data_IF_759613506736
#
_entry.id   IF_759613506736
#
_cell.length_a   1.000
_cell.length_b   1.000
_cell.length_c   1.000
_cell.angle_alpha   90.00
_cell.angle_beta   90.00
_cell.angle_gamma   90.00
#
_symmetry.space_group_name_H-M   'P 1'
#
loop_
_entity.id
_entity.type
_entity.pdbx_description
1 polymer ?
#
# COMPACT_ATOMS: atom_id res chain seq x y z
N UNK A 1 15.88 -4.80 6.65
CA UNK A 1 15.24 -3.99 8.18
C UNK A 1 15.42 -2.25 8.00
N UNK A 2 14.62 -1.67 8.59
CA UNK A 2 14.37 -0.29 7.78
C UNK A 2 14.68 0.20 9.14
N UNK A 3 14.97 1.65 9.46
CA UNK A 3 16.01 2.31 10.40
C UNK A 3 14.54 3.25 11.19
N UNK A 4 14.39 2.86 12.58
CA UNK A 4 12.67 3.25 13.68
C UNK A 4 13.00 4.54 13.68
N UNK A 5 14.15 5.47 13.00
CA UNK A 5 14.57 6.83 13.75
C UNK A 5 14.20 7.70 12.36
N UNK A 6 13.86 7.08 11.58
CA UNK A 6 14.09 7.88 10.27
C UNK A 6 12.35 7.32 9.51
N UNK A 7 12.20 8.25 8.50
CA UNK A 7 10.65 8.12 8.05
C UNK A 7 11.00 6.88 7.37
N UNK A 8 10.15 6.15 7.78
CA UNK A 8 9.77 4.52 6.86
C UNK A 8 8.53 4.18 6.37
N UNK A 9 8.69 3.35 5.49
CA UNK A 9 6.80 2.09 5.23
C UNK A 9 7.25 1.02 5.42
N UNK A 10 6.66 0.09 6.10
CA UNK A 10 5.77 -1.15 6.00
C UNK A 10 4.97 -1.61 5.12
N UNK A 11 5.05 -2.32 4.59
CA UNK A 11 4.31 -2.55 3.65
C UNK A 11 3.66 -4.23 3.51
N UNK A 12 2.77 -4.32 4.27
CA UNK A 12 1.78 -5.68 4.63
C UNK A 12 0.82 -6.26 3.66
N UNK A 13 1.55 -7.25 2.69
CA UNK A 13 0.64 -7.56 1.40
C UNK A 13 -0.25 -8.60 1.70
N UNK A 14 -1.39 -8.91 1.33
CA UNK A 14 -2.41 -9.83 1.41
C UNK A 14 -1.83 -11.15 1.35
N UNK A 15 -1.02 -11.54 -0.30
CA UNK A 15 -0.80 -12.81 -1.20
C UNK A 15 0.84 -12.18 -1.29
N UNK A 16 1.31 -13.31 -2.09
CA UNK A 16 2.10 -13.46 -3.22
C UNK A 16 2.31 -12.65 -4.45
N UNK A 17 1.06 -12.08 -4.89
CA UNK A 17 0.84 -11.43 -6.20
C UNK A 17 1.07 -10.14 -5.89
N UNK A 18 0.19 -9.64 -4.57
CA UNK A 18 0.72 -7.93 -4.38
C UNK A 18 1.96 -7.99 -3.79
N UNK A 19 2.58 -8.51 -3.51
CA UNK A 19 4.11 -8.81 -2.98
C UNK A 19 4.64 -8.37 -4.04
N UNK A 20 4.41 -9.21 -5.51
CA UNK A 20 5.13 -8.80 -6.39
C UNK A 20 5.27 -7.58 -7.45
N UNK A 21 4.10 -7.02 -7.11
CA UNK A 21 3.48 -5.74 -6.98
C UNK A 21 4.50 -4.55 -6.32
N UNK A 22 4.78 -4.84 -5.22
CA UNK A 22 5.79 -4.39 -4.15
C UNK A 22 6.95 -3.88 -4.92
N UNK A 23 7.44 -5.57 -4.53
CA UNK A 23 8.71 -6.15 -5.79
C UNK A 23 9.18 -5.21 -6.72
N UNK A 24 8.36 -5.68 -7.94
CA UNK A 24 8.49 -4.11 -8.88
C UNK A 24 8.74 -2.43 -8.84
N UNK A 25 7.50 -2.45 -8.26
CA UNK A 25 7.44 -0.60 -7.59
C UNK A 25 8.90 -0.45 -6.85
N UNK A 26 9.53 -1.25 -5.82
CA UNK A 26 10.82 -1.24 -5.45
C UNK A 26 12.32 -1.04 -6.12
N UNK A 27 11.32 -1.74 -7.31
CA UNK A 27 12.92 -1.87 -8.65
C UNK A 27 12.84 -0.71 -8.58
N UNK A 28 12.43 0.03 -9.37
CA UNK A 28 12.32 1.65 -10.03
C UNK A 28 13.29 2.63 -9.57
N UNK A 29 14.56 3.27 -9.53
CA UNK A 29 15.82 4.16 -9.43
C UNK A 29 15.06 5.05 -8.95
N UNK A 30 14.22 5.79 -8.98
CA UNK A 30 13.60 6.65 -8.26
C UNK A 30 12.99 6.60 -6.97
N UNK A 31 12.70 5.35 -6.71
CA UNK A 31 12.61 4.76 -5.11
C UNK A 31 13.82 4.62 -4.04
N UNK A 32 13.57 5.27 -2.46
CA UNK A 32 14.18 4.85 -2.14
C UNK A 32 13.89 3.32 -1.23
N UNK A 33 14.31 2.50 -1.85
CA UNK A 33 14.18 0.88 -1.46
C UNK A 33 14.39 0.78 0.21
N UNK A 34 15.85 1.42 0.75
CA UNK A 34 16.05 1.35 2.46
C UNK A 34 15.05 2.20 3.23
N UNK A 35 14.49 2.79 2.89
CA UNK A 35 12.88 3.21 3.84
C UNK A 35 11.79 2.44 3.53
N UNK A 36 11.87 1.08 3.03
CA UNK A 36 10.35 0.43 2.29
C UNK A 36 10.89 -0.86 3.47
N UNK A 37 10.44 -1.37 3.84
CA UNK A 37 10.32 -3.13 4.59
C UNK A 37 8.72 -3.75 4.17
N UNK A 38 8.72 -5.13 2.95
CA UNK A 38 7.76 -5.64 2.58
C UNK A 38 7.75 -7.06 3.79
N UNK A 39 6.61 -6.87 4.48
CA UNK A 39 6.46 -7.47 5.22
C UNK A 39 6.24 -8.91 4.39
N UNK A 40 6.05 -10.16 5.64
CA UNK A 40 5.57 -11.56 5.36
C UNK A 40 4.19 -11.17 4.43
N UNK A 41 3.72 -11.79 3.40
CA UNK A 41 1.91 -11.93 3.18
C UNK A 41 1.28 -12.61 4.32
N UNK A 42 -0.23 -11.83 4.18
CA UNK A 42 -0.73 -12.12 5.58
C UNK A 42 -1.32 -13.62 5.24
N UNK A 43 -2.02 -14.05 3.79
CA UNK A 43 -2.48 -15.01 3.69
C UNK A 43 -3.94 -14.72 3.52
N UNK A 44 -4.49 -13.45 3.36
CA UNK A 44 -5.33 -13.25 3.12
C UNK A 44 -6.27 -12.07 3.52
N UNK A 45 -7.23 -11.33 2.85
CA UNK A 45 -7.49 -10.29 3.36
C UNK A 45 -7.94 -9.72 4.72
N UNK A 46 -8.44 -11.23 5.63
CA UNK A 46 -9.12 -10.77 6.82
C UNK A 46 -7.86 -10.51 7.76
N UNK A 47 -6.98 -11.85 7.17
CA UNK A 47 -5.54 -11.77 8.04
C UNK A 47 -4.66 -10.33 8.05
N UNK A 48 -4.94 -9.46 6.77
CA UNK A 48 -4.58 -8.15 6.97
C UNK A 48 -5.00 -7.64 7.82
N UNK A 49 -6.91 -7.39 7.82
CA UNK A 49 -7.41 -6.39 8.63
C UNK A 49 -6.77 -6.59 10.27
N UNK A 50 -6.75 -8.28 10.75
CA UNK A 50 -6.18 -8.49 11.60
C UNK A 50 -5.22 -8.54 12.45
N UNK A 51 -3.85 -8.23 11.51
CA UNK A 51 -2.48 -7.06 11.50
C UNK A 51 -2.52 -6.36 11.65
N UNK A 52 -3.44 -5.40 11.42
CA UNK A 52 -3.60 -4.27 11.33
C UNK A 52 -4.01 -3.42 12.87
N UNK A 53 -5.23 -4.48 13.56
CA UNK A 53 -5.15 -4.48 14.76
C UNK A 53 -4.45 -4.98 15.90
N UNK A 54 -3.53 -5.76 15.59
CA UNK A 54 -2.56 -6.42 16.79
C UNK A 54 -1.59 -5.08 17.24
N UNK A 55 -1.75 -5.74 18.64
CA UNK A 55 -0.95 -4.89 19.59
C UNK A 55 0.16 -4.47 19.41
N UNK A 56 1.36 -5.53 18.92
CA UNK A 56 2.50 -4.92 18.60
C UNK A 56 2.72 -3.95 16.96
N UNK A 57 1.87 -4.48 16.26
CA UNK A 57 1.44 -2.92 15.32
C UNK A 57 1.51 -1.90 15.38
N UNK A 58 0.14 -1.49 16.26
CA UNK A 58 -0.49 -0.90 16.80
C UNK A 58 0.74 0.38 17.77
N UNK A 59 0.91 -0.66 18.36
CA UNK A 59 1.85 -0.10 19.58
C UNK A 59 3.31 0.55 19.02
N UNK A 60 3.76 0.16 17.73
CA UNK A 60 4.72 -0.32 16.76
C UNK A 60 4.61 1.53 16.25
N UNK A 61 3.55 1.75 15.65
CA UNK A 61 3.03 2.65 15.04
C UNK A 61 2.63 4.32 15.91
N UNK A 62 2.33 3.80 17.23
CA UNK A 62 2.00 5.02 18.09
C UNK A 62 3.44 4.99 18.43
N UNK A 63 4.51 4.36 18.86
CA UNK A 63 5.79 4.65 19.99
C UNK A 63 7.06 4.87 18.46
N UNK A 64 6.83 4.86 17.42
CA UNK A 64 7.10 4.96 16.65
C UNK A 64 6.63 6.23 15.00
N UNK A 65 6.91 7.24 15.62
CA UNK A 65 5.81 8.34 14.71
C UNK A 65 6.39 8.71 13.39
N UNK A 66 7.46 7.96 13.15
CA UNK A 66 8.24 7.96 11.54
C UNK A 66 7.62 6.64 10.96
N UNK A 67 7.00 5.86 11.43
CA UNK A 67 6.66 5.04 10.85
C UNK A 67 5.33 4.51 10.10
N UNK A 68 5.21 4.21 8.90
CA UNK A 68 3.88 4.26 8.07
C UNK A 68 3.60 3.09 7.96
N UNK A 69 2.15 2.65 7.32
CA UNK A 69 2.08 0.87 7.49
C UNK A 69 1.47 1.25 6.33
N UNK A 70 1.07 0.53 5.00
CA UNK A 70 0.53 0.01 3.89
C UNK A 70 0.00 -1.32 3.67
N UNK A 71 -1.30 -1.50 4.02
CA UNK A 71 -2.02 -2.62 4.05
C UNK A 71 -2.37 -2.82 2.04
N UNK A 72 -2.30 -4.13 1.26
CA UNK A 72 -2.28 -4.06 0.50
C UNK A 72 -3.10 -5.43 0.33
N UNK A 73 -4.48 -5.33 -0.14
CA UNK A 73 -5.43 -6.29 -0.29
C UNK A 73 -5.72 -6.08 -1.98
N UNK A 74 -6.83 -7.45 -2.13
CA UNK A 74 -7.41 -7.70 -3.21
C UNK A 74 -9.36 -7.34 -2.53
N UNK A 75 -9.53 -5.95 -3.70
CA UNK A 75 -11.13 -6.18 -3.03
C UNK A 75 -12.07 -6.93 -3.32
N UNK A 76 -12.04 -8.32 -4.79
CA UNK A 76 -12.56 -9.37 -5.49
C UNK A 76 -14.17 -8.39 -5.84
N UNK A 77 -14.06 -7.39 -6.40
CA UNK A 77 -15.39 -6.69 -7.05
C UNK A 77 -16.29 -6.19 -5.38
N UNK A 78 -15.30 -6.11 -4.32
CA UNK A 78 -16.55 -5.89 -3.09
C UNK A 78 -15.99 -4.53 -2.23
N UNK A 79 -15.27 -3.66 -2.77
CA UNK A 79 -14.84 -2.76 -2.78
C UNK A 79 -15.45 -1.73 -1.68
N UNK A 80 -16.54 -1.73 -1.86
CA UNK A 80 -17.59 -1.11 -0.69
C UNK A 80 -17.62 -1.86 0.22
N UNK A 81 -17.65 -2.97 0.74
CA UNK A 81 -17.68 -3.41 2.04
C UNK A 81 -16.67 -3.75 2.53
N UNK A 82 -15.74 -4.16 2.08
CA UNK A 82 -13.85 -4.02 2.55
C UNK A 82 -13.38 -2.59 2.88
N UNK A 83 -13.66 -1.88 2.34
CA UNK A 83 -13.29 -0.59 2.44
C UNK A 83 -14.13 -0.03 3.97
N UNK A 84 -15.72 -0.70 3.88
CA UNK A 84 -16.86 -0.08 5.40
C UNK A 84 -15.86 -0.96 6.31
N UNK A 85 -15.45 -2.75 6.15
CA UNK A 85 -14.97 -3.28 7.24
C UNK A 85 -13.33 -2.84 7.79
N UNK A 86 -12.63 -2.21 6.52
CA UNK A 86 -11.66 -1.10 7.01
C UNK A 86 -11.60 0.08 7.96
N UNK A 87 -12.75 0.96 7.55
CA UNK A 87 -12.99 2.07 7.90
C UNK A 87 -13.79 1.54 9.41
N UNK A 88 -14.38 0.93 9.58
CA UNK A 88 -14.93 0.24 10.97
C UNK A 88 -13.74 -0.08 12.41
N UNK A 89 -12.45 -1.02 11.48
CA UNK A 89 -11.82 -1.36 12.19
C UNK A 89 -10.56 -0.47 12.74
N UNK A 90 -10.66 0.95 11.46
CA UNK A 90 -9.64 1.91 11.72
C UNK A 90 -10.03 2.84 12.79
N UNK A 91 -11.33 2.63 12.80
CA UNK A 91 -11.77 3.78 13.77
C UNK A 91 -11.61 3.47 15.09
N UNK A 92 -11.48 2.40 15.36
CA UNK A 92 -11.32 2.06 16.98
C UNK A 92 -9.62 2.33 17.48
N UNK A 93 -9.25 2.62 16.61
CA UNK A 93 -7.51 2.56 16.89
C UNK A 93 -6.81 4.14 17.24
N UNK A 94 -5.93 4.33 17.69
CA UNK A 94 -5.77 5.35 18.23
C UNK A 94 -5.18 6.47 17.03
N UNK A 95 -5.97 7.74 16.87
CA UNK A 95 -5.15 8.96 16.20
C UNK A 95 -4.21 8.35 15.69
N UNK A 96 -3.12 8.50 16.46
CA UNK A 96 -1.76 8.23 15.65
C UNK A 96 -1.43 7.11 14.76
N UNK A 97 -2.07 6.16 15.06
CA UNK A 97 -2.34 4.92 14.12
C UNK A 97 -2.62 5.07 12.90
N UNK A 98 -4.28 5.52 12.82
CA UNK A 98 -4.62 6.09 12.08
C UNK A 98 -4.29 6.75 10.51
N UNK A 99 -3.54 7.75 11.17
CA UNK A 99 -3.71 8.74 10.55
C UNK A 99 -2.03 8.28 9.50
N UNK A 100 -1.49 7.19 10.10
CA UNK A 100 -0.07 6.67 9.32
C UNK A 100 -0.04 5.40 8.57
N UNK A 101 -1.72 4.95 8.86
CA UNK A 101 -2.01 4.01 8.06
C UNK A 101 -2.81 3.83 6.83
N UNK A 102 -2.57 2.72 5.72
CA UNK A 102 -2.86 3.07 4.42
C UNK A 102 -3.12 2.11 4.16
N UNK A 103 -4.47 2.21 3.08
CA UNK A 103 -5.14 0.79 2.39
C UNK A 103 -5.34 1.12 0.58
N UNK A 104 -4.35 0.43 0.21
CA UNK A 104 -4.41 -0.17 -1.38
C UNK A 104 -4.80 -1.17 -1.87
N UNK A 105 -5.39 -1.49 -3.33
CA UNK A 105 -5.56 -2.54 -3.64
C UNK A 105 -6.21 -2.67 -4.83
N UNK A 106 -6.22 -3.59 -5.66
CA UNK A 106 -6.99 -3.99 -6.97
C UNK A 106 -8.28 -3.97 -6.65
N UNK A 107 -9.08 -3.90 -8.24
CA UNK A 107 -10.77 -3.81 -7.77
C UNK A 107 -11.06 -5.42 -7.45
N UNK A 108 -10.26 -5.90 -8.32
CA UNK A 108 -10.71 -7.86 -8.61
C UNK A 108 -9.33 -7.98 -7.65
N UNK A 109 -8.65 -8.47 -8.33
CA UNK A 109 -7.20 -9.76 -7.97
C UNK A 109 -6.17 -8.80 -9.15
N UNK A 110 -4.55 -8.92 -8.35
CA UNK A 110 -3.61 -8.95 -9.21
C UNK A 110 -3.45 -9.32 -10.29
N UNK A 111 -3.42 -10.72 -10.85
CA UNK A 111 -3.90 -11.33 -11.95
C UNK A 111 -4.72 -10.90 -12.97
N UNK A 112 -5.84 -10.28 -12.80
CA UNK A 112 -6.91 -9.91 -13.09
C UNK A 112 -6.26 -8.47 -13.83
N UNK A 113 -5.60 -7.71 -13.23
CA UNK A 113 -4.83 -6.23 -13.21
C UNK A 113 -3.73 -6.67 -14.51
N UNK A 114 -2.63 -7.88 -14.25
CA UNK A 114 -1.64 -8.61 -14.91
C UNK A 114 -2.38 -8.43 -16.40
N UNK A 115 -3.72 -9.31 -16.66
CA UNK A 115 -4.21 -9.52 -17.67
C UNK A 115 -4.58 -8.19 -18.21
N UNK A 116 -5.29 -7.90 -17.94
CA UNK A 116 -6.08 -5.92 -18.72
C UNK A 116 -5.01 -5.36 -19.08
N UNK A 117 -3.54 -5.36 -18.28
CA UNK A 117 -2.67 -4.30 -18.59
C UNK A 117 -1.86 -5.46 -19.70
N UNK A 118 -1.53 -6.46 -20.08
CA UNK A 118 -0.81 -7.17 -20.59
C UNK A 118 0.95 -7.23 -20.20
N UNK A 119 1.30 -7.10 -18.85
CA UNK A 119 2.46 -6.80 -18.09
C UNK A 119 2.52 -7.82 -17.30
N UNK A 120 4.02 -8.56 -16.77
CA UNK A 120 3.86 -8.79 -15.66
C UNK A 120 3.82 -8.11 -14.38
N UNK A 121 3.16 -8.39 -13.02
CA UNK A 121 3.11 -8.08 -12.10
C UNK A 121 4.16 -6.90 -11.17
N UNK A 122 5.55 -7.12 -11.38
CA UNK A 122 6.77 -6.58 -10.99
C UNK A 122 7.05 -5.28 -12.24
N UNK A 123 6.53 -5.34 -13.61
CA UNK A 123 6.54 -4.31 -14.60
C UNK A 123 5.33 -3.30 -14.46
N UNK A 124 4.08 -3.63 -14.23
CA UNK A 124 3.17 -2.82 -13.07
C UNK A 124 3.36 -2.50 -12.02
N UNK A 125 4.09 -3.03 -10.95
CA UNK A 125 4.92 -2.21 -9.57
C UNK A 125 5.96 -0.97 -10.42
N UNK A 126 6.81 -1.21 -11.39
CA UNK A 126 7.90 -0.29 -11.94
C UNK A 126 7.07 0.29 -12.17
N UNK A 127 5.83 0.33 -13.37
CA UNK A 127 5.53 1.54 -13.76
C UNK A 127 4.64 2.43 -12.62
N UNK A 128 3.86 1.90 -11.92
CA UNK A 128 3.34 2.54 -10.67
C UNK A 128 4.40 3.44 -9.74
N UNK A 129 5.37 3.09 -9.72
CA UNK A 129 6.39 3.49 -8.96
C UNK A 129 6.61 5.25 -10.45
N UNK A 130 6.76 4.72 -11.72
CA UNK A 130 7.27 6.01 -12.69
C UNK A 130 6.14 7.20 -12.62
N UNK A 131 4.81 6.32 -12.25
CA UNK A 131 3.74 7.47 -12.53
C UNK A 131 3.51 8.09 -11.35
N UNK A 132 4.24 7.99 -10.60
CA UNK A 132 4.31 8.70 -9.14
C UNK A 132 4.47 9.88 -9.17
N UNK A 133 4.30 11.37 -8.43
CA UNK A 133 2.89 11.77 -8.39
C UNK A 133 1.70 11.59 -9.00
N UNK A 134 0.71 10.50 -9.13
CA UNK A 134 -0.33 10.32 -10.00
C UNK A 134 -0.96 11.16 -10.56
N UNK A 135 -0.66 11.40 -12.01
CA UNK A 135 -1.42 12.01 -13.04
C UNK A 135 -2.52 12.29 -13.12
N UNK A 136 -3.84 12.83 -13.61
CA UNK A 136 -4.86 12.66 -14.07
C UNK A 136 -5.83 11.97 -15.24
N UNK A 137 -4.50 11.81 -16.04
CA UNK A 137 -4.63 10.70 -17.35
C UNK A 137 -3.75 10.84 -17.52
N UNK A 138 -3.54 9.33 -17.92
CA UNK A 138 -2.37 8.70 -18.91
C UNK A 138 -1.34 7.80 -18.00
N UNK A 139 -1.64 8.28 -16.31
CA UNK A 139 -1.19 6.72 -15.40
C UNK A 139 -1.79 5.98 -15.33
N UNK A 140 -0.84 4.82 -15.09
CA UNK A 140 -1.47 3.47 -14.48
C UNK A 140 -2.21 3.29 -13.40
N UNK A 141 -1.94 4.39 -12.69
CA UNK A 141 -2.59 4.50 -11.30
C UNK A 141 -4.25 5.28 -11.15
N UNK A 142 -4.79 5.55 -12.88
CA UNK A 142 -5.79 6.10 -13.53
C UNK A 142 -6.72 4.61 -14.20
N UNK A 143 -6.31 3.27 -14.08
CA UNK A 143 -6.73 2.57 -14.94
C UNK A 143 -8.08 2.19 -13.89
N UNK A 144 -8.99 1.63 -14.77
CA UNK A 144 -10.12 1.09 -14.22
C UNK A 144 -10.28 0.07 -12.50
N UNK A 145 -9.00 -0.61 -12.59
CA UNK A 145 -8.57 -1.76 -11.75
C UNK A 145 -8.20 -0.95 -10.28
N UNK A 146 -7.57 0.54 -10.31
CA UNK A 146 -6.93 0.89 -9.45
C UNK A 146 -7.63 2.77 -9.21
N UNK A 147 -8.60 3.02 -10.01
CA UNK A 147 -9.03 4.59 -9.70
C UNK A 147 -9.70 4.36 -8.54
N UNK A 148 -9.64 3.55 -7.99
CA UNK A 148 -11.11 3.76 -6.43
C UNK A 148 -9.63 4.14 -5.23
N UNK A 149 -8.23 3.99 -5.59
CA UNK A 149 -7.35 3.96 -4.90
C UNK A 149 -6.99 5.62 -4.54
N UNK A 150 -7.56 6.79 -5.66
CA UNK A 150 -7.01 7.93 -5.67
C UNK A 150 -7.38 8.47 -4.19
N UNK A 151 -8.46 8.70 -3.71
CA UNK A 151 -8.37 9.37 -1.86
C UNK A 151 -7.01 8.72 -1.07
N UNK A 152 -6.36 7.81 -1.37
CA UNK A 152 -5.82 7.09 -0.28
C UNK A 152 -4.24 7.30 -0.96
N UNK A 153 -4.19 7.17 -2.29
CA UNK A 153 -2.61 7.72 -3.02
C UNK A 153 -2.67 9.13 -2.65
N UNK A 154 -3.79 10.13 -2.70
CA UNK A 154 -3.76 11.72 -1.83
C UNK A 154 -2.93 11.77 -0.88
N UNK A 155 -3.66 10.77 0.62
CA UNK A 155 -2.73 10.69 1.22
C UNK A 155 -1.20 10.34 1.68
N UNK A 156 -0.85 9.24 0.88
CA UNK A 156 0.66 9.11 0.34
C UNK A 156 1.26 9.97 -0.13
N UNK A 157 1.22 10.57 -1.12
CA UNK A 157 1.72 11.73 -1.86
C UNK A 157 2.02 12.48 -0.61
N UNK A 158 1.18 12.66 0.07
CA UNK A 158 1.30 13.88 0.67
C UNK A 158 2.24 13.59 2.43
N UNK A 159 2.48 12.62 2.74
CA UNK A 159 2.94 11.66 3.82
C UNK A 159 3.83 10.60 3.99
N UNK A 160 4.51 9.96 2.65
CA UNK A 160 5.12 9.19 2.15
C UNK A 160 5.64 9.60 1.02
N UNK A 161 5.72 10.01 0.26
CA UNK A 161 6.43 10.39 -1.22
C UNK A 161 7.53 10.98 -0.64
N UNK A 162 7.33 12.20 0.09
CA UNK A 162 8.43 12.80 0.18
C UNK A 162 9.59 12.13 0.64
N UNK A 163 9.41 10.79 1.47
CA UNK A 163 10.48 10.19 1.78
C UNK A 163 10.85 9.47 0.96
N UNK A 164 9.80 9.32 0.17
CA UNK A 164 9.80 7.70 -0.53
C UNK A 164 10.68 7.85 -1.90
N UNK A 165 11.17 9.02 -2.30
CA UNK A 165 11.31 9.39 -3.83
C UNK A 165 12.91 9.53 -3.48
N UNK A 166 13.40 9.97 -4.48
CA UNK A 166 14.93 10.46 -4.86
C UNK A 166 13.95 12.10 -4.60
N UNK A 167 14.83 12.83 -4.80
CA UNK A 167 14.53 14.38 -5.39
C UNK A 167 15.98 14.76 -6.54
#
# INVERSE_FOLDING_TARGET
MTNKYTDHLLVLPEDDANRRLVNGFLKNVDVKYRCVQVLHEAGGWHNVLAAMQAAEVVNGLVNHPKRHLLLLIDFDQQAATRLQEYANRLAVLPVAAQNRLYLLGSLETPERLRTACGMHLEDIGHQLASDCPPLPAGSLWSHPHLQHNAPELARLVTQVQPFLFQV
#
